data_IF_549693248898
#
_entry.id   IF_549693248898
#
_cell.length_a   1.000
_cell.length_b   1.000
_cell.length_c   1.000
_cell.angle_alpha   90.00
_cell.angle_beta   90.00
_cell.angle_gamma   90.00
#
_symmetry.space_group_name_H-M   'P 1'
#
loop_
_entity.id
_entity.type
_entity.pdbx_description
1 polymer ?
#
# COMPACT_ATOMS: atom_id res chain seq x y z
N UNK A 1 53.33 -27.83 16.40
CA UNK A 1 51.69 -28.62 15.37
C UNK A 1 51.12 -28.05 15.62
N UNK A 2 50.41 -26.58 15.66
CA UNK A 2 49.37 -25.93 15.83
C UNK A 2 48.18 -25.82 14.42
N UNK A 3 47.15 -26.84 14.62
CA UNK A 3 46.20 -26.66 13.91
C UNK A 3 45.39 -26.18 13.51
N UNK A 4 45.48 -25.19 13.15
CA UNK A 4 44.51 -24.19 12.85
C UNK A 4 43.48 -24.06 12.16
N UNK A 5 42.26 -24.42 12.74
CA UNK A 5 40.52 -24.40 12.64
C UNK A 5 40.42 -23.25 11.68
N UNK A 6 40.19 -23.14 10.40
CA UNK A 6 39.78 -22.35 10.29
C UNK A 6 38.60 -22.81 8.82
N UNK A 7 37.49 -23.56 9.71
CA UNK A 7 36.20 -23.82 9.09
C UNK A 7 35.18 -22.83 9.53
N UNK A 8 34.77 -21.62 9.10
CA UNK A 8 33.41 -20.87 9.40
C UNK A 8 33.19 -21.20 8.09
N UNK A 9 32.04 -21.85 7.62
CA UNK A 9 31.38 -22.05 6.42
C UNK A 9 30.35 -20.46 6.55
N UNK A 10 31.01 -20.01 5.69
CA UNK A 10 29.92 -18.77 5.49
C UNK A 10 28.87 -19.35 4.94
N UNK A 11 27.66 -19.07 5.88
CA UNK A 11 26.34 -19.18 5.86
C UNK A 11 25.54 -18.26 4.03
N UNK A 12 25.20 -19.54 3.43
CA UNK A 12 24.68 -19.39 1.78
C UNK A 12 23.24 -18.38 2.31
N UNK A 13 23.68 -16.59 2.58
CA UNK A 13 22.55 -15.99 2.26
C UNK A 13 21.50 -16.11 1.52
N UNK A 14 20.29 -16.92 2.03
CA UNK A 14 19.10 -16.80 0.73
C UNK A 14 19.41 -15.54 0.12
N UNK A 15 19.41 -15.56 -1.05
CA UNK A 15 19.21 -14.25 -2.11
C UNK A 15 18.32 -13.64 -1.83
N UNK A 16 18.20 -12.17 -1.94
CA UNK A 16 16.64 -11.64 -1.57
C UNK A 16 15.35 -11.74 -3.00
N UNK A 17 15.94 -11.78 -4.23
CA UNK A 17 15.34 -12.29 -5.31
C UNK A 17 14.49 -13.69 -4.98
N UNK A 18 15.04 -14.20 -4.34
CA UNK A 18 14.51 -15.79 -3.34
C UNK A 18 12.66 -15.76 -3.40
N UNK A 19 13.03 -14.42 -1.99
CA UNK A 19 11.82 -14.58 -1.01
C UNK A 19 10.59 -13.86 -2.23
N UNK A 20 11.19 -13.31 -3.17
CA UNK A 20 9.89 -12.46 -4.20
C UNK A 20 9.50 -13.67 -4.80
N UNK A 21 10.21 -14.85 -5.62
CA UNK A 21 9.60 -16.28 -6.32
C UNK A 21 8.67 -16.69 -5.44
N UNK A 22 8.99 -17.30 -4.07
CA UNK A 22 7.59 -17.83 -3.66
C UNK A 22 6.52 -17.44 -3.45
N UNK A 23 5.94 -17.97 -3.74
CA UNK A 23 4.58 -17.14 -4.02
C UNK A 23 4.08 -17.78 -2.19
N UNK A 24 3.38 -16.46 -1.91
CA UNK A 24 3.04 -16.18 -0.58
C UNK A 24 1.00 -15.74 -0.88
N UNK A 25 0.56 -15.63 0.99
CA UNK A 25 -0.91 -15.28 1.59
C UNK A 25 -0.90 -14.55 2.29
N UNK A 26 -1.50 -13.64 2.01
CA UNK A 26 -1.86 -12.32 2.81
C UNK A 26 -3.10 -12.28 3.44
N UNK A 27 -3.76 -12.61 4.57
CA UNK A 27 -4.93 -12.53 5.34
C UNK A 27 -5.52 -11.84 6.36
N UNK A 28 -4.64 -11.01 5.84
CA UNK A 28 -4.95 -9.38 6.92
C UNK A 28 -4.42 -8.40 6.36
N UNK A 29 -4.31 -7.23 5.22
CA UNK A 29 -3.84 -6.90 4.45
C UNK A 29 -4.78 -5.58 4.61
N UNK A 30 -4.78 -4.14 6.05
CA UNK A 30 -5.53 -3.38 5.77
C UNK A 30 -5.31 -2.21 4.52
N UNK A 31 -6.22 -2.09 3.47
CA UNK A 31 -6.23 -0.72 2.28
C UNK A 31 -5.27 -0.06 2.17
N UNK A 32 -6.11 0.81 3.43
CA UNK A 32 -5.24 2.27 3.66
C UNK A 32 -3.58 2.10 4.15
N UNK A 33 -3.45 1.04 4.98
CA UNK A 33 -1.93 0.90 5.54
C UNK A 33 -0.89 0.12 4.51
N UNK A 34 -1.66 -0.58 3.11
CA UNK A 34 -0.79 -1.47 2.65
C UNK A 34 0.14 -0.30 1.45
N UNK A 35 -0.94 1.34 1.44
CA UNK A 35 -0.74 2.18 0.16
C UNK A 35 1.08 2.18 0.10
N UNK A 36 1.87 2.29 -1.24
CA UNK A 36 3.07 2.07 -1.29
C UNK A 36 3.60 3.80 -1.79
N UNK A 37 4.66 3.80 -1.20
CA UNK A 37 5.13 5.92 -1.53
C UNK A 37 4.62 6.10 -3.01
N UNK A 38 4.45 4.96 -3.65
CA UNK A 38 4.59 5.49 -5.58
C UNK A 38 3.17 6.17 -5.25
N UNK A 39 1.76 4.66 -4.87
CA UNK A 39 0.22 5.36 -4.76
C UNK A 39 0.33 6.37 -4.21
N UNK A 40 0.88 6.76 -3.23
CA UNK A 40 0.64 8.54 -2.25
C UNK A 40 1.26 9.45 -3.37
N UNK A 41 2.06 9.41 -3.85
CA UNK A 41 2.49 10.55 -5.04
C UNK A 41 1.39 10.82 -5.98
N UNK A 42 0.84 9.60 -6.63
CA UNK A 42 -0.37 9.45 -7.47
C UNK A 42 -1.36 10.21 -6.62
N UNK A 43 -1.85 9.77 -5.45
CA UNK A 43 -2.93 10.51 -4.90
C UNK A 43 -2.78 12.15 -4.68
N UNK A 44 -1.48 12.79 -4.08
CA UNK A 44 -1.15 13.40 -4.15
C UNK A 44 -1.16 14.36 -5.20
N UNK A 45 -0.70 14.21 -6.28
CA UNK A 45 -1.05 14.62 -7.94
C UNK A 45 -1.79 14.62 -7.70
N UNK A 46 -3.10 13.99 -7.61
CA UNK A 46 -4.17 13.81 -7.84
C UNK A 46 -5.14 15.01 -7.58
N UNK A 47 -5.38 15.10 -6.14
CA UNK A 47 -5.77 16.50 -5.53
C UNK A 47 -4.98 17.66 -5.35
N UNK A 48 -4.01 17.68 -6.15
CA UNK A 48 -3.27 19.03 -6.36
C UNK A 48 -3.78 19.75 -7.57
N UNK A 49 -4.01 18.49 -8.23
CA UNK A 49 -4.82 18.64 -9.52
C UNK A 49 -6.21 19.44 -9.79
N UNK A 50 -6.93 18.85 -8.64
CA UNK A 50 -8.56 19.27 -8.26
C UNK A 50 -8.82 20.44 -7.29
N UNK A 51 -7.28 20.70 -6.72
CA UNK A 51 -7.85 21.40 -5.93
C UNK A 51 -6.82 22.90 -6.11
N UNK A 52 -6.51 23.28 -6.86
CA UNK A 52 -6.28 24.73 -7.81
C UNK A 52 -5.07 25.57 -6.08
N UNK A 53 -4.16 25.36 -6.16
CA UNK A 53 -3.36 25.98 -5.29
C UNK A 53 -2.84 25.43 -3.94
N UNK A 54 -2.64 24.46 -3.16
CA UNK A 54 -2.50 24.09 -2.09
C UNK A 54 -0.78 23.13 -2.59
N UNK A 55 -0.11 23.72 -3.07
CA UNK A 55 1.74 23.32 -2.68
C UNK A 55 2.11 22.39 -1.64
N UNK A 56 1.38 23.16 -0.48
CA UNK A 56 1.47 22.32 1.04
C UNK A 56 1.65 21.14 1.65
N UNK A 57 0.66 20.14 1.02
CA UNK A 57 0.45 19.18 1.23
C UNK A 57 1.90 18.27 0.51
N UNK A 58 2.34 18.67 -0.33
CA UNK A 58 3.74 17.93 -1.08
C UNK A 58 5.52 17.95 0.05
N UNK A 59 5.41 19.08 0.53
CA UNK A 59 6.40 18.88 0.79
C UNK A 59 6.72 18.28 2.31
N UNK A 60 5.21 18.72 3.00
CA UNK A 60 5.42 17.49 4.53
C UNK A 60 4.96 16.29 4.26
N UNK A 61 4.75 15.51 2.61
CA UNK A 61 4.96 13.83 2.87
C UNK A 61 6.43 14.00 2.91
N UNK A 62 7.28 14.90 1.78
CA UNK A 62 8.61 14.06 1.75
C UNK A 62 9.53 14.34 2.48
N UNK A 63 9.32 15.26 3.86
CA UNK A 63 9.89 15.14 5.00
C UNK A 63 9.36 14.45 5.62
N UNK A 64 8.08 13.34 5.66
CA UNK A 64 7.23 12.77 6.96
C UNK A 64 7.72 11.31 6.93
N UNK A 65 7.77 10.77 5.19
CA UNK A 65 7.32 9.80 5.15
C UNK A 65 8.94 8.90 4.24
N UNK A 66 9.70 9.68 3.76
CA UNK A 66 10.51 8.92 3.19
C UNK A 66 12.18 9.29 3.96
N UNK A 67 11.88 9.78 5.08
CA UNK A 67 12.81 9.17 5.87
C UNK A 67 12.74 7.55 6.73
N UNK A 68 13.89 7.09 5.95
CA UNK A 68 13.14 5.10 6.21
C UNK A 68 13.74 5.17 8.01
N UNK A 69 13.85 5.88 8.55
CA UNK A 69 13.94 5.51 10.27
C UNK A 69 12.46 4.28 10.54
N UNK A 70 13.35 3.47 11.70
CA UNK A 70 11.81 2.99 12.57
C UNK A 70 11.19 3.76 13.06
N UNK A 71 9.48 3.98 12.60
CA UNK A 71 8.80 4.38 13.10
C UNK A 71 8.25 3.89 14.20
N UNK A 72 7.86 4.45 15.61
CA UNK A 72 7.19 3.84 16.37
C UNK A 72 5.74 4.10 15.89
N UNK A 73 4.76 3.30 17.07
CA UNK A 73 3.54 3.14 16.83
C UNK A 73 2.94 4.34 17.01
N UNK A 74 3.23 5.25 17.52
CA UNK A 74 2.33 6.96 17.34
C UNK A 74 2.95 7.91 15.74
N UNK A 75 3.77 7.75 15.07
CA UNK A 75 4.14 8.33 14.43
C UNK A 75 3.39 7.13 13.13
N UNK A 76 3.22 6.30 13.20
CA UNK A 76 2.16 4.99 12.50
C UNK A 76 1.02 5.82 12.58
N UNK A 77 0.13 6.01 13.38
CA UNK A 77 -0.93 6.76 13.53
C UNK A 77 -0.91 8.06 13.08
N UNK A 78 0.29 9.00 13.09
CA UNK A 78 -0.02 10.01 12.62
C UNK A 78 0.46 9.84 10.63
N UNK A 79 0.81 8.94 10.25
CA UNK A 79 0.67 8.88 8.99
C UNK A 79 -1.04 8.08 8.28
N UNK A 80 -2.08 8.13 9.30
CA UNK A 80 -3.69 7.78 9.13
C UNK A 80 -4.16 9.24 8.94
N UNK A 81 -3.76 10.32 9.54
CA UNK A 81 -4.10 11.64 9.74
C UNK A 81 -3.78 12.04 8.30
N UNK A 82 -3.00 11.60 7.82
CA UNK A 82 -2.49 12.24 6.33
C UNK A 82 -2.94 11.32 5.06
N UNK A 83 -3.06 10.54 5.02
CA UNK A 83 -3.67 9.30 4.48
C UNK A 83 -4.42 9.43 3.99
N UNK A 84 -5.69 9.61 4.91
CA UNK A 84 -7.25 9.40 5.31
C UNK A 84 -7.73 10.88 4.45
N UNK A 85 -7.34 12.17 4.11
CA UNK A 85 -7.71 13.35 3.42
C UNK A 85 -7.36 12.91 2.03
N UNK A 86 -6.61 11.99 1.73
CA UNK A 86 -6.19 11.80 0.05
C UNK A 86 -6.99 10.90 -0.23
N UNK A 87 -7.60 9.74 0.82
CA UNK A 87 -8.42 8.94 -0.26
C UNK A 87 -9.91 9.34 0.56
N UNK A 88 -10.20 10.41 0.03
CA UNK A 88 -11.93 10.84 0.45
C UNK A 88 -12.71 11.07 -0.27
N UNK A 89 -12.70 10.68 -2.09
CA UNK A 89 -13.78 10.14 -2.63
C UNK A 89 -13.65 8.33 -3.27
N UNK A 90 -14.63 8.28 -3.60
CA UNK A 90 -14.74 6.94 -4.58
C UNK A 90 -13.77 6.44 -5.62
N UNK A 91 -13.22 7.51 -6.31
CA UNK A 91 -12.09 7.50 -7.72
C UNK A 91 -10.54 7.51 -6.60
N UNK A 92 -10.65 7.73 -5.45
CA UNK A 92 -9.31 7.97 -4.68
C UNK A 92 -9.41 6.27 -4.00
N UNK A 93 -10.35 6.03 -3.88
CA UNK A 93 -10.98 4.32 -2.66
C UNK A 93 -10.53 3.62 -4.16
N UNK A 94 -10.51 3.90 -4.99
CA UNK A 94 -10.77 2.65 -6.54
C UNK A 94 -9.49 2.65 -6.92
N UNK A 95 -8.81 3.56 -6.99
CA UNK A 95 -7.51 4.01 -7.41
C UNK A 95 -6.07 3.12 -6.03
N UNK A 96 -6.60 3.11 -5.18
CA UNK A 96 -5.66 2.36 -3.59
C UNK A 96 -6.00 1.49 -3.87
N UNK A 97 -7.48 0.87 -3.91
CA UNK A 97 -7.42 -0.50 -3.25
C UNK A 97 -6.80 -1.22 -4.91
N UNK A 98 -7.05 -0.68 -6.10
CA UNK A 98 -6.22 -1.91 -7.32
C UNK A 98 -4.60 -1.47 -7.34
N UNK A 99 -3.92 -0.37 -6.62
CA UNK A 99 -2.57 -0.33 -6.89
C UNK A 99 -2.48 -0.92 -5.65
N UNK A 100 -2.85 -1.61 -4.38
CA UNK A 100 -2.48 -2.12 -3.17
C UNK A 100 -2.35 -3.75 -4.06
N UNK A 101 -3.82 -4.20 -4.34
CA UNK A 101 -3.79 -5.78 -5.16
C UNK A 101 -2.50 -5.65 -6.53
N UNK A 102 -2.28 -4.80 -7.03
CA UNK A 102 -1.49 -4.63 -8.14
C UNK A 102 0.44 -4.78 -7.13
N UNK A 103 0.74 -4.13 -6.24
CA UNK A 103 2.16 -4.40 -5.12
C UNK A 103 1.64 -5.32 -4.64
N UNK A 104 0.84 -6.29 -3.93
CA UNK A 104 0.99 -7.62 -3.48
C UNK A 104 1.06 -8.42 -5.13
N UNK A 105 0.64 -8.42 -5.90
CA UNK A 105 0.98 -9.09 -7.03
C UNK A 105 2.35 -9.29 -7.62
N UNK A 106 2.65 -7.86 -7.40
CA UNK A 106 4.12 -7.64 -7.71
C UNK A 106 5.10 -8.28 -7.02
N UNK A 107 4.58 -8.67 -5.83
CA UNK A 107 5.54 -9.81 -4.66
C UNK A 107 4.75 -10.99 -4.50
N UNK A 108 4.27 -11.87 -5.88
CA UNK A 108 4.10 -12.44 -5.83
C UNK A 108 3.35 -13.50 -4.82
N UNK A 109 2.44 -12.28 -4.36
CA UNK A 109 0.59 -12.83 -3.15
C UNK A 109 -0.28 -13.40 -4.55
N UNK A 110 -0.47 -14.37 -3.91
CA UNK A 110 -1.64 -15.07 -4.82
C UNK A 110 -2.86 -15.23 -4.28
N UNK A 111 -3.03 -15.20 -2.74
CA UNK A 111 -4.18 -15.23 -2.15
C UNK A 111 -4.07 -13.52 -1.31
N UNK A 112 -5.12 -12.59 -1.13
CA UNK A 112 -4.80 -11.79 -0.54
C UNK A 112 -6.13 -11.48 0.11
N UNK A 113 -6.59 -10.88 1.55
CA UNK A 113 -8.08 -10.81 2.39
C UNK A 113 -7.54 -9.18 2.69
N UNK A 114 -7.98 -8.09 1.83
CA UNK A 114 -8.02 -6.97 2.30
C UNK A 114 -9.11 -6.59 3.18
N UNK A 115 -9.00 -5.51 4.43
CA UNK A 115 -9.44 -5.34 5.19
C UNK A 115 -9.93 -3.48 4.85
N UNK A 116 -11.10 -3.33 5.35
CA UNK A 116 -11.39 -1.91 5.68
C UNK A 116 -12.43 -1.35 6.32
N UNK A 117 -12.50 -0.29 6.37
CA UNK A 117 -14.27 0.21 7.19
C UNK A 117 -14.52 1.11 6.30
N UNK A 118 -15.62 1.02 5.90
CA UNK A 118 -16.03 1.79 5.19
C UNK A 118 -16.67 2.84 5.66
N UNK A 119 -16.13 4.24 4.94
CA UNK A 119 -16.79 5.64 5.61
C UNK A 119 -17.28 6.55 4.39
N UNK A 120 -18.10 7.95 4.90
CA UNK A 120 -18.79 8.70 4.37
C UNK A 120 -17.95 9.72 4.23
N UNK A 121 -17.93 10.86 3.21
CA UNK A 121 -17.77 11.76 2.83
C UNK A 121 -18.52 13.02 2.29
N UNK A 122 -19.51 13.95 3.29
CA UNK A 122 -20.70 14.91 2.77
C UNK A 122 -19.54 15.89 2.20
N UNK A 123 -19.00 15.76 1.66
CA UNK A 123 -17.86 17.09 1.03
C UNK A 123 -17.56 16.21 -0.44
N UNK A 124 -17.20 15.37 -0.47
CA UNK A 124 -16.96 14.76 -1.86
C UNK A 124 -18.63 13.59 -2.49
N UNK A 125 -19.43 13.78 -1.19
CA UNK A 125 -20.32 13.10 -1.48
C UNK A 125 -20.20 11.31 -1.79
N UNK A 126 -19.10 11.39 -0.93
CA UNK A 126 -18.96 9.60 -0.69
C UNK A 126 -20.10 8.82 0.18
N UNK A 127 -21.34 7.88 0.23
CA UNK A 127 -21.37 7.39 0.92
C UNK A 127 -20.64 5.62 1.56
N UNK A 128 -20.96 5.17 2.48
CA UNK A 128 -20.57 4.17 3.03
C UNK A 128 -20.70 2.50 1.87
N UNK A 129 -21.79 2.85 1.36
CA UNK A 129 -22.17 1.74 -0.11
C UNK A 129 -20.95 2.24 -0.75
N UNK A 130 -21.56 3.49 -1.32
CA UNK A 130 -20.37 3.88 -2.79
C UNK A 130 -18.72 3.97 -2.17
N UNK A 131 -18.54 3.79 -0.90
CA UNK A 131 -17.01 3.37 -0.53
C UNK A 131 -17.25 2.12 -1.30
N UNK A 132 -17.86 0.73 -1.09
CA UNK A 132 -18.05 -0.56 -0.86
C UNK A 132 -17.54 -1.01 -2.47
N UNK A 133 -18.93 0.17 -3.00
CA UNK A 133 -18.59 -0.15 -4.43
C UNK A 133 -17.48 0.00 -5.55
N UNK A 134 -16.59 1.53 -4.83
CA UNK A 134 -15.51 1.33 -5.60
C UNK A 134 -14.32 0.01 -4.76
N UNK A 135 -14.59 -0.10 -3.65
CA UNK A 135 -13.41 -1.19 -4.09
C UNK A 135 -13.94 -2.94 -4.39
N UNK A 136 -15.47 -3.03 -4.45
CA UNK A 136 -15.56 -3.78 -5.44
C UNK A 136 -14.98 -3.91 -6.93
N UNK A 137 -15.72 -2.76 -7.37
CA UNK A 137 -14.92 -2.41 -8.98
C UNK A 137 -13.24 -2.55 -9.10
N UNK A 138 -12.79 -1.89 -7.88
CA UNK A 138 -11.76 -2.37 -8.24
C UNK A 138 -10.81 -3.65 -7.69
N UNK A 139 -11.53 -4.34 -7.00
CA UNK A 139 -11.11 -6.36 -7.53
C UNK A 139 -11.72 -6.87 -8.77
N UNK A 140 -13.01 -6.25 -8.90
CA UNK A 140 -13.28 -6.75 -10.18
C UNK A 140 -12.22 -6.58 -11.56
N UNK A 141 -12.10 -5.55 -11.78
CA UNK A 141 -10.93 -4.86 -12.71
C UNK A 141 -9.46 -5.57 -12.43
N UNK A 142 -8.97 -5.79 -10.79
CA UNK A 142 -7.92 -6.36 -10.83
C UNK A 142 -7.73 -8.14 -11.79
N UNK A 143 -8.85 -8.67 -11.68
CA UNK A 143 -8.99 -10.25 -12.27
C UNK A 143 -8.11 -10.13 -13.31
N UNK A 144 -8.37 -8.68 -14.68
CA UNK A 144 -8.15 -8.90 -15.32
C UNK A 144 -6.76 -8.39 -15.93
N UNK A 145 -6.05 -6.97 -14.82
CA UNK A 145 -4.88 -7.04 -14.76
C UNK A 145 -3.67 -7.61 -14.12
N UNK A 146 -4.43 -8.19 -13.27
CA UNK A 146 -3.23 -9.48 -12.40
C UNK A 146 -4.25 -10.72 -12.09
N UNK A 147 -4.05 -11.30 -13.54
CA UNK A 147 -5.03 -12.85 -13.09
C UNK A 147 -4.74 -13.89 -12.15
N UNK A 148 -3.73 -13.89 -11.50
CA UNK A 148 -2.95 -14.84 -11.22
C UNK A 148 -2.93 -14.94 -9.44
N UNK A 149 -3.81 -13.56 -9.09
CA UNK A 149 -3.95 -13.49 -7.65
C UNK A 149 -5.54 -13.38 -7.11
N UNK A 150 -6.34 -14.14 -5.98
CA UNK A 150 -7.16 -14.14 -5.76
C UNK A 150 -7.30 -13.22 -4.27
N UNK A 151 -8.31 -12.19 -4.54
CA UNK A 151 -8.95 -11.51 -3.82
C UNK A 151 -10.22 -11.26 -2.76
N UNK A 152 -10.05 -11.52 -1.60
CA UNK A 152 -10.89 -11.58 -0.89
C UNK A 152 -11.54 -10.18 0.02
#
# INVERSE_FOLDING_TARGET
MAETDSGKTAEERIPFNYFKKIPKIELHAHINGSISSETIKKLIQRKSTKEKGQNNVVSQWETTILKGDEKNLDECFKMWDFIYPLVDDTEAVFLVTKSVIEDFAQDNVRYLELRSTPRANPKTGMTKESYIEAVLAAIEEAKTTVPDITVR
#
